data_IF_252106533442
#
_entry.id   IF_252106533442
#
_cell.length_a   1.000
_cell.length_b   1.000
_cell.length_c   1.000
_cell.angle_alpha   90.00
_cell.angle_beta   90.00
_cell.angle_gamma   90.00
#
_symmetry.space_group_name_H-M   'P 1'
#
loop_
_entity.id
_entity.type
_entity.pdbx_description
1 polymer ?
#
# COMPACT_ATOMS: atom_id res chain seq x y z
N UNK A 1 -14.56 10.53 -6.39
CA UNK A 1 -15.62 8.76 -6.31
C UNK A 1 -14.89 8.43 -7.49
N UNK A 2 -14.15 6.99 -7.18
CA UNK A 2 -14.06 6.11 -8.35
C UNK A 2 -15.44 5.56 -9.18
N UNK A 3 -15.59 5.90 -10.11
CA UNK A 3 -17.25 5.66 -10.67
C UNK A 3 -17.33 3.77 -10.54
N UNK A 4 -17.82 3.00 -9.55
CA UNK A 4 -18.29 1.64 -10.16
C UNK A 4 -18.26 1.08 -11.16
N UNK A 5 -19.06 2.11 -12.19
CA UNK A 5 -19.56 1.97 -13.27
C UNK A 5 -18.64 2.26 -14.84
N UNK A 6 -17.53 2.99 -14.05
CA UNK A 6 -16.59 3.85 -14.79
C UNK A 6 -15.70 2.64 -15.35
N UNK A 7 -15.71 1.49 -15.58
CA UNK A 7 -15.52 0.05 -16.07
C UNK A 7 -16.08 -0.40 -17.05
N UNK A 8 -17.47 -0.03 -17.29
CA UNK A 8 -18.33 0.30 -18.13
C UNK A 8 -18.66 1.10 -19.30
N UNK A 9 -17.49 1.99 -19.04
CA UNK A 9 -17.60 3.07 -19.40
C UNK A 9 -16.36 3.58 -19.97
N UNK A 10 -15.41 2.99 -19.56
CA UNK A 10 -13.87 3.03 -19.83
C UNK A 10 -13.28 1.92 -20.08
N UNK A 11 -13.42 0.55 -21.19
CA UNK A 11 -12.49 -0.36 -20.99
C UNK A 11 -11.11 -0.53 -20.95
N UNK A 12 -10.95 0.17 -20.74
CA UNK A 12 -9.11 0.35 -20.46
C UNK A 12 -9.13 0.34 -18.98
N UNK A 13 -9.94 0.87 -18.10
CA UNK A 13 -9.97 0.73 -16.85
C UNK A 13 -9.57 -0.56 -15.94
N UNK A 14 -10.25 -1.46 -16.79
CA UNK A 14 -9.81 -2.76 -16.11
C UNK A 14 -8.62 -3.26 -16.45
N UNK A 15 -7.63 -2.66 -17.06
CA UNK A 15 -6.15 -3.10 -17.37
C UNK A 15 -5.27 -2.13 -16.19
N UNK A 16 -5.83 -0.59 -16.85
CA UNK A 16 -5.56 0.16 -15.57
C UNK A 16 -5.30 0.33 -14.59
N UNK A 17 -6.45 -0.03 -13.45
CA UNK A 17 -6.56 -0.30 -11.75
C UNK A 17 -5.74 -0.85 -11.04
N UNK A 18 -5.87 -2.37 -12.06
CA UNK A 18 -5.05 -3.34 -11.41
C UNK A 18 -3.11 -3.00 -11.47
N UNK A 19 -2.92 -2.34 -12.44
CA UNK A 19 -1.71 -1.65 -12.97
C UNK A 19 -1.30 -0.57 -11.68
N UNK A 20 -2.45 0.23 -11.57
CA UNK A 20 -2.00 1.59 -10.71
C UNK A 20 -2.17 1.07 -8.70
N UNK A 21 -2.62 -0.12 -9.19
CA UNK A 21 -2.99 -0.83 -7.49
C UNK A 21 -1.65 -1.13 -6.94
N UNK A 22 -1.11 -1.87 -8.16
CA UNK A 22 0.31 -2.52 -7.72
C UNK A 22 1.76 -1.31 -7.89
N UNK A 23 1.04 -0.56 -8.41
CA UNK A 23 2.44 0.45 -8.75
C UNK A 23 2.40 1.21 -6.84
N UNK A 24 1.24 1.48 -6.96
CA UNK A 24 1.23 1.86 -5.21
C UNK A 24 1.73 1.01 -3.87
N UNK A 25 1.55 0.28 -4.91
CA UNK A 25 2.28 -0.98 -3.57
C UNK A 25 3.52 -1.08 -3.65
N UNK A 26 4.20 -0.23 -4.59
CA UNK A 26 5.53 -0.41 -4.23
C UNK A 26 6.15 0.42 -3.54
N UNK A 27 5.64 1.06 -2.86
CA UNK A 27 5.71 1.87 -1.88
C UNK A 27 6.55 1.04 -0.86
N UNK A 28 6.21 0.44 -0.79
CA UNK A 28 6.76 -1.15 0.12
C UNK A 28 8.28 -1.54 -0.31
N UNK A 29 8.56 -1.17 -1.34
CA UNK A 29 9.85 -1.81 -1.75
C UNK A 29 11.22 -1.60 -0.78
N UNK A 30 11.12 -0.24 -0.10
CA UNK A 30 12.30 0.46 0.10
C UNK A 30 12.30 -0.51 2.10
N UNK A 31 11.18 -0.60 2.34
CA UNK A 31 11.06 -1.31 3.40
C UNK A 31 11.29 -3.02 3.63
N UNK A 32 10.80 -3.76 2.48
CA UNK A 32 11.11 -5.00 1.83
C UNK A 32 13.02 -5.23 1.48
N UNK A 33 13.12 -4.12 1.27
CA UNK A 33 15.01 -4.38 1.24
C UNK A 33 15.62 -4.87 1.79
N UNK A 34 15.63 -4.70 3.72
CA UNK A 34 16.33 -5.38 4.36
C UNK A 34 15.54 -6.85 4.33
N UNK A 35 14.47 -7.56 4.23
CA UNK A 35 14.69 -9.03 4.46
C UNK A 35 14.75 -9.65 2.82
N UNK A 36 14.44 -9.06 1.92
CA UNK A 36 16.03 -9.29 1.06
C UNK A 36 16.85 -9.65 0.92
N UNK A 37 17.53 -9.27 1.87
CA UNK A 37 18.65 -9.56 1.95
C UNK A 37 19.32 -10.93 2.66
N UNK A 38 18.44 -11.31 3.13
CA UNK A 38 18.50 -13.04 3.57
C UNK A 38 18.22 -13.85 2.66
N UNK A 39 18.11 -13.61 1.27
CA UNK A 39 17.45 -14.75 0.13
C UNK A 39 18.32 -15.14 -0.16
N UNK A 40 19.04 -16.18 0.04
CA UNK A 40 20.36 -16.83 -0.67
C UNK A 40 20.64 -17.22 -2.45
N UNK A 41 19.18 -18.20 -2.91
CA UNK A 41 19.23 -18.06 -3.99
C UNK A 41 18.18 -17.18 -4.89
N UNK A 42 18.14 -17.40 -6.22
CA UNK A 42 17.02 -17.17 -6.52
C UNK A 42 15.90 -17.68 -6.91
N UNK A 43 15.83 -18.91 -6.67
CA UNK A 43 14.80 -20.09 -6.37
C UNK A 43 14.29 -19.36 -5.22
N UNK A 44 14.75 -19.06 -3.82
CA UNK A 44 14.47 -18.55 -2.86
C UNK A 44 13.50 -17.37 -2.85
N UNK A 45 14.19 -16.54 -3.86
CA UNK A 45 13.25 -15.56 -4.04
C UNK A 45 11.69 -15.51 -4.94
N UNK A 46 11.85 -16.38 -5.84
CA UNK A 46 11.05 -16.72 -6.42
C UNK A 46 10.01 -17.46 -5.78
N UNK A 47 9.90 -18.50 -4.89
CA UNK A 47 9.19 -19.07 -3.93
C UNK A 47 8.61 -18.29 -3.04
N UNK A 48 9.88 -17.61 -2.47
CA UNK A 48 9.17 -16.36 -1.32
C UNK A 48 8.09 -15.37 -2.30
N UNK A 49 8.17 -15.34 -3.07
CA UNK A 49 7.81 -14.07 -4.08
C UNK A 49 6.03 -14.91 -4.07
N UNK A 50 5.87 -16.10 -4.34
CA UNK A 50 4.82 -16.56 -5.11
C UNK A 50 4.26 -16.85 -3.77
N UNK A 51 4.79 -17.52 -2.50
CA UNK A 51 4.04 -17.73 -1.46
C UNK A 51 3.23 -16.36 -1.10
N UNK A 52 4.25 -15.13 -1.09
CA UNK A 52 3.93 -14.63 -0.45
C UNK A 52 2.47 -13.66 -1.22
N UNK A 53 2.89 -13.56 -2.33
CA UNK A 53 1.68 -12.70 -3.36
C UNK A 53 0.27 -13.78 -3.70
N UNK A 54 0.50 -15.24 -3.46
CA UNK A 54 -0.78 -15.60 -3.40
C UNK A 54 -1.67 -15.64 -1.92
N UNK A 55 -0.79 -15.42 -0.99
CA UNK A 55 -1.44 -15.42 0.51
C UNK A 55 -1.78 -14.06 0.59
N UNK A 56 -0.82 -12.56 0.05
CA UNK A 56 -1.87 -11.20 -0.11
C UNK A 56 -3.16 -11.76 -1.02
N UNK A 57 -2.92 -12.37 -2.07
CA UNK A 57 -3.98 -12.27 -3.23
C UNK A 57 -5.56 -12.88 -2.88
N UNK A 58 -4.86 -13.71 -1.90
CA UNK A 58 -6.28 -14.87 -1.18
C UNK A 58 -6.58 -13.40 -0.26
N UNK A 59 -5.76 -13.04 0.84
CA UNK A 59 -6.44 -12.47 1.73
C UNK A 59 -7.41 -11.19 1.15
N UNK A 60 -6.59 -10.20 0.39
CA UNK A 60 -7.53 -9.58 -0.40
C UNK A 60 -8.82 -9.77 -1.19
N UNK A 61 -8.84 -10.79 -1.89
CA UNK A 61 -10.29 -11.58 -1.94
C UNK A 61 -11.07 -11.84 -1.05
N UNK A 62 -10.48 -12.28 0.42
CA UNK A 62 -11.53 -12.83 1.16
C UNK A 62 -11.81 -11.28 1.65
N UNK A 63 -11.43 -10.66 2.04
CA UNK A 63 -11.41 -9.16 2.35
C UNK A 63 -12.76 -8.68 1.27
N UNK A 64 -12.77 -8.84 0.20
CA UNK A 64 -13.24 -7.79 -1.05
C UNK A 64 -14.87 -8.93 -0.75
N UNK A 65 -14.49 -10.25 -0.93
CA UNK A 65 -16.21 -10.71 -0.47
C UNK A 65 -16.80 -10.57 0.59
N UNK A 66 -16.39 -10.77 2.01
CA UNK A 66 -16.76 -9.92 3.06
C UNK A 66 -17.24 -8.83 3.16
N UNK A 67 -16.63 -8.00 2.30
CA UNK A 67 -16.96 -6.33 2.53
C UNK A 67 -18.17 -5.88 1.44
N UNK A 68 -18.24 -6.92 0.21
CA UNK A 68 -19.23 -6.67 -0.74
C UNK A 68 -20.57 -6.68 -1.09
N UNK A 69 -21.35 -7.92 0.55
CA UNK A 69 -22.34 -7.29 0.88
C UNK A 69 -23.03 -5.79 1.44
N UNK A 70 -22.16 -5.20 1.77
CA UNK A 70 -22.01 -3.66 2.54
C UNK A 70 -21.72 -2.53 1.46
N UNK A 71 -21.44 -2.83 0.37
CA UNK A 71 -20.93 -2.11 -0.88
C UNK A 71 -21.45 -0.40 -0.74
N UNK A 72 -22.56 -0.40 -1.15
CA UNK A 72 -23.75 0.39 -0.58
C UNK A 72 -23.97 1.68 0.54
N UNK A 73 -23.65 0.70 1.65
CA UNK A 73 -22.95 1.95 2.49
C UNK A 73 -21.51 1.94 2.75
N UNK A 74 -20.64 1.39 1.99
CA UNK A 74 -19.62 2.12 1.83
C UNK A 74 -19.18 3.38 1.00
N UNK A 75 -19.62 3.08 -0.18
CA UNK A 75 -19.93 4.17 -1.03
C UNK A 75 -20.88 5.25 -1.13
N UNK A 76 -21.88 5.53 0.22
CA UNK A 76 -22.36 6.57 0.25
C UNK A 76 -21.96 7.58 1.32
N UNK A 77 -21.38 9.31 0.73
CA UNK A 77 -20.96 9.82 1.28
C UNK A 77 -21.22 10.90 2.86
N UNK A 78 -22.69 9.78 3.17
CA UNK A 78 -23.35 10.58 4.09
C UNK A 78 -23.03 9.80 5.62
N UNK A 79 -22.19 8.81 5.23
CA UNK A 79 -21.57 8.00 6.47
C UNK A 79 -20.41 8.33 6.59
N UNK A 80 -20.02 8.42 8.26
CA UNK A 80 -18.34 9.06 8.42
C UNK A 80 -17.42 7.76 8.17
N UNK A 81 -16.15 8.12 7.85
CA UNK A 81 -15.13 6.79 7.30
C UNK A 81 -15.92 5.88 6.78
N UNK A 82 -16.45 5.88 4.96
CA UNK A 82 -17.52 5.28 4.34
C UNK A 82 -16.07 4.53 3.60
N UNK A 83 -14.67 4.70 3.63
CA UNK A 83 -13.59 4.48 3.15
C UNK A 83 -12.65 3.44 4.02
N UNK A 84 -13.66 2.73 5.13
CA UNK A 84 -13.23 1.58 6.09
C UNK A 84 -14.33 0.49 5.94
N UNK A 85 -13.89 -0.03 4.33
CA UNK A 85 -14.82 -0.85 4.29
C UNK A 85 -15.52 -2.60 5.66
N UNK A 86 -13.95 -2.88 5.98
CA UNK A 86 -14.00 -3.80 7.17
C UNK A 86 -14.72 -3.66 8.30
N UNK A 87 -14.48 -2.19 8.46
CA UNK A 87 -15.39 -1.34 9.94
C UNK A 87 -16.81 -1.29 9.51
N UNK A 88 -17.53 -1.29 8.17
CA UNK A 88 -18.67 -0.99 7.57
C UNK A 88 -19.12 -2.50 8.09
N UNK A 89 -18.54 -3.42 7.35
CA UNK A 89 -19.17 -5.18 7.54
C UNK A 89 -19.64 -5.31 8.68
N UNK A 90 -18.35 -5.21 9.73
CA UNK A 90 -18.76 -5.10 11.00
C UNK A 90 -19.65 -4.93 12.14
N UNK A 91 -20.21 -3.31 11.89
CA UNK A 91 -21.12 -2.83 12.52
C UNK A 91 -22.50 -3.34 12.00
N UNK A 92 -22.43 -3.19 10.46
CA UNK A 92 -23.69 -3.39 10.02
C UNK A 92 -24.07 -4.92 9.91
N UNK A 93 -23.19 -5.34 9.91
CA UNK A 93 -23.44 -7.21 9.74
C UNK A 93 -23.93 -7.59 11.66
N UNK A 94 -23.83 -6.69 12.62
CA UNK A 94 -24.05 -6.79 14.24
C UNK A 94 -23.36 -7.87 14.57
N UNK A 95 -22.01 -7.77 14.05
CA UNK A 95 -20.60 -8.66 14.69
C UNK A 95 -20.83 -8.15 16.02
N UNK A 96 -20.19 -9.31 16.61
CA UNK A 96 -19.58 -8.99 18.54
C UNK A 96 -19.07 -8.01 18.61
N UNK A 97 -19.23 -6.69 19.22
CA UNK A 97 -18.80 -5.79 19.68
C UNK A 97 -17.20 -6.04 20.24
N UNK A 98 -16.55 -7.38 20.53
CA UNK A 98 -15.29 -7.19 20.66
C UNK A 98 -14.72 -7.62 19.19
N UNK A 99 -15.08 -7.93 18.06
CA UNK A 99 -14.25 -8.06 17.20
C UNK A 99 -13.99 -6.97 16.00
N UNK A 100 -15.08 -5.96 16.23
CA UNK A 100 -15.01 -3.78 16.34
C UNK A 100 -13.72 -3.78 16.80
N UNK A 101 -13.41 -3.89 18.43
CA UNK A 101 -12.27 -3.54 19.49
C UNK A 101 -11.32 -4.49 18.62
N UNK A 102 -11.13 -5.52 18.24
CA UNK A 102 -10.17 -6.04 18.18
C UNK A 102 -9.53 -5.54 16.41
N UNK A 103 -10.44 -5.55 15.83
CA UNK A 103 -10.44 -4.47 13.64
C UNK A 103 -9.87 -3.48 13.96
N UNK A 104 -10.08 -2.70 15.30
CA UNK A 104 -9.42 -1.02 15.65
C UNK A 104 -8.05 -1.28 16.16
N UNK A 105 -7.97 -2.41 17.37
CA UNK A 105 -6.78 -2.14 17.53
C UNK A 105 -5.84 -2.82 16.88
N UNK A 106 -6.07 -3.86 15.75
CA UNK A 106 -5.30 -4.57 14.60
C UNK A 106 -4.76 -3.26 13.38
N UNK A 107 -5.98 -3.09 13.23
CA UNK A 107 -5.57 -1.65 12.01
C UNK A 107 -4.44 -0.12 12.73
N UNK A 108 -4.76 0.35 14.08
CA UNK A 108 -3.26 0.69 14.56
C UNK A 108 -2.39 0.14 15.13
N UNK A 109 -2.07 -1.04 15.28
CA UNK A 109 -1.20 -1.54 15.19
C UNK A 109 -0.12 -1.69 13.60
N UNK A 110 -0.95 -1.79 12.61
CA UNK A 110 -0.41 -2.05 11.92
C UNK A 110 -0.55 -0.97 10.76
N UNK A 111 -0.87 0.61 11.08
CA UNK A 111 -0.63 1.97 10.65
C UNK A 111 0.60 2.22 11.83
N UNK A 112 0.55 1.74 13.12
CA UNK A 112 2.26 2.38 13.37
C UNK A 112 2.72 1.19 13.13
N UNK A 113 2.98 0.62 12.45
CA UNK A 113 4.32 -0.54 12.07
C UNK A 113 4.64 -0.21 10.55
N UNK A 114 3.46 0.03 9.78
CA UNK A 114 3.90 0.91 9.05
C UNK A 114 4.41 2.15 8.48
N UNK A 115 4.05 3.32 9.74
CA UNK A 115 4.71 4.27 9.85
C UNK A 115 6.46 4.44 10.55
N UNK A 116 6.49 3.96 11.39
CA UNK A 116 8.10 3.40 12.05
C UNK A 116 8.59 2.50 10.75
N UNK A 117 8.26 1.78 10.03
CA UNK A 117 8.88 1.19 9.03
C UNK A 117 8.97 2.02 8.03
N UNK A 118 8.04 3.17 7.61
CA UNK A 118 9.01 3.91 6.58
C UNK A 118 9.78 5.06 6.90
N UNK A 119 9.38 5.41 8.38
CA UNK A 119 10.21 6.37 8.91
C UNK A 119 11.59 6.15 8.66
N UNK A 120 11.86 5.11 9.44
CA UNK A 120 13.40 4.47 9.84
C UNK A 120 14.07 3.52 8.62
N UNK A 121 13.22 3.56 7.22
CA UNK A 121 13.67 3.50 5.85
C UNK A 121 14.18 4.68 5.32
N UNK A 122 13.08 5.54 5.23
CA UNK A 122 13.56 7.01 5.05
C UNK A 122 14.75 7.31 5.68
N UNK A 123 15.08 7.56 6.75
CA UNK A 123 16.17 8.19 7.66
C UNK A 123 17.28 7.33 6.96
N UNK A 124 17.19 6.07 7.30
CA UNK A 124 18.42 5.06 6.90
C UNK A 124 19.09 5.68 5.92
N UNK A 125 18.10 5.97 4.14
CA UNK A 125 18.91 6.43 3.13
C UNK A 125 19.43 7.59 3.23
N UNK A 126 18.95 8.57 3.95
CA UNK A 126 19.10 10.08 3.79
C UNK A 126 20.83 9.52 4.58
N UNK A 127 20.90 9.02 6.15
CA UNK A 127 22.19 8.72 6.78
C UNK A 127 23.32 7.94 5.32
N UNK A 128 22.85 6.65 4.79
CA UNK A 128 23.70 6.30 3.75
C UNK A 128 24.41 7.72 2.75
N UNK A 129 23.12 8.28 2.86
CA UNK A 129 23.35 9.40 1.24
C UNK A 129 24.75 10.57 2.03
N UNK A 130 24.21 11.04 3.00
CA UNK A 130 25.21 11.59 3.92
C UNK A 130 26.43 10.73 4.74
N UNK A 131 26.81 9.92 3.97
CA UNK A 131 28.18 9.01 4.88
C UNK A 131 28.36 8.87 6.17
N UNK A 132 26.83 8.03 6.74
CA UNK A 132 26.55 7.95 8.06
C UNK A 132 26.33 9.05 9.03
N UNK A 133 26.20 9.99 9.22
CA UNK A 133 25.83 11.05 9.95
C UNK A 133 24.45 11.06 10.48
N UNK A 134 24.28 9.84 11.84
CA UNK A 134 23.29 10.08 12.37
C UNK A 134 22.55 10.69 13.39
N UNK A 135 23.18 12.14 12.93
CA UNK A 135 22.56 13.65 13.76
C UNK A 135 21.60 13.59 13.19
N UNK A 136 21.17 13.60 12.08
CA UNK A 136 20.34 13.65 10.66
C UNK A 136 18.58 13.28 11.24
N UNK A 137 18.81 12.06 11.61
CA UNK A 137 17.56 11.05 12.43
C UNK A 137 16.44 11.84 12.37
N UNK A 138 16.63 13.06 13.61
CA UNK A 138 15.45 13.83 14.07
C UNK A 138 14.91 14.60 13.40
N UNK A 139 15.88 15.47 12.44
CA UNK A 139 15.87 16.24 11.55
C UNK A 139 14.63 16.11 10.42
N UNK A 140 15.39 14.67 9.62
CA UNK A 140 14.09 14.30 8.75
C UNK A 140 13.14 13.57 9.18
N UNK A 141 13.00 12.92 10.39
CA UNK A 141 11.77 12.22 11.05
C UNK A 141 10.56 13.67 11.40
N UNK A 142 11.19 14.61 12.16
CA UNK A 142 10.49 15.56 12.39
C UNK A 142 9.84 16.38 10.95
N UNK A 143 10.34 16.32 9.75
CA UNK A 143 10.10 16.72 8.47
C UNK A 143 9.77 16.41 8.33
N UNK A 144 9.31 14.76 7.82
CA UNK A 144 8.63 13.73 7.30
C UNK A 144 7.03 13.79 7.86
N UNK A 145 6.97 14.28 9.25
CA UNK A 145 5.87 13.56 9.98
C UNK A 145 5.07 14.67 10.06
N UNK A 146 6.06 16.21 10.01
CA UNK A 146 5.35 17.58 9.69
C UNK A 146 4.87 17.32 8.13
N UNK A 147 5.00 17.37 6.91
CA UNK A 147 4.72 16.96 6.38
C UNK A 147 3.57 16.15 5.72
N UNK A 148 3.32 14.85 6.66
CA UNK A 148 2.49 14.05 6.51
C UNK A 148 1.39 14.41 7.34
N UNK A 149 1.66 15.47 8.29
CA UNK A 149 0.69 15.83 9.01
C UNK A 149 -0.33 17.14 8.24
N UNK A 150 0.65 17.68 7.33
CA UNK A 150 0.10 18.53 6.51
C UNK A 150 -0.36 18.33 5.61
N UNK A 151 -0.53 17.11 4.93
CA UNK A 151 -1.35 16.09 3.49
C UNK A 151 -2.58 16.08 4.74
N UNK A 152 -2.38 14.95 5.92
CA UNK A 152 -3.73 14.71 6.49
C UNK A 152 -4.58 15.59 6.67
N UNK A 153 -4.28 17.30 6.89
CA UNK A 153 -5.06 18.04 6.76
C UNK A 153 -6.72 18.29 5.59
N UNK A 154 -5.87 17.64 4.50
CA UNK A 154 -6.82 17.42 3.47
C UNK A 154 -8.26 16.36 3.46
N UNK A 155 -7.90 15.89 4.48
CA UNK A 155 -9.17 14.45 5.14
C UNK A 155 -8.74 13.31 4.22
N UNK A 156 -9.29 12.35 4.56
CA UNK A 156 -8.85 11.00 4.55
C UNK A 156 -9.64 10.56 3.34
N UNK A 157 -10.73 10.91 3.04
CA UNK A 157 -10.98 11.24 1.50
C UNK A 157 -10.20 11.29 0.12
N UNK A 158 -9.81 12.54 0.01
CA UNK A 158 -8.86 13.56 -0.66
C UNK A 158 -7.61 12.65 -0.75
N UNK A 159 -7.18 12.19 0.01
CA UNK A 159 -6.10 11.27 0.03
C UNK A 159 -6.04 10.14 -0.34
N UNK A 160 -7.34 9.57 -0.18
CA UNK A 160 -7.55 7.97 -0.96
C UNK A 160 -8.30 8.17 -2.49
N UNK A 161 -9.07 9.35 -2.23
CA UNK A 161 -9.75 9.46 -3.94
C UNK A 161 -8.85 9.92 -4.58
N UNK A 162 -7.85 10.73 -4.48
CA UNK A 162 -7.30 11.74 -5.66
C UNK A 162 -5.45 11.07 -5.02
N UNK A 163 -5.04 11.38 -3.72
CA UNK A 163 -3.66 11.28 -3.54
C UNK A 163 -2.78 9.79 -4.15
N UNK A 164 -3.82 9.06 -3.43
CA UNK A 164 -3.46 7.30 -4.34
C UNK A 164 -3.05 7.01 -5.58
N UNK A 165 -3.92 7.89 -6.42
CA UNK A 165 -4.11 7.87 -7.99
C UNK A 165 -2.69 8.62 -8.69
N UNK A 166 -2.60 9.82 -7.96
CA UNK A 166 -1.54 10.72 -7.83
C UNK A 166 -0.19 10.05 -7.86
N UNK A 167 -0.19 8.85 -6.46
CA UNK A 167 1.21 8.25 -5.93
C UNK A 167 1.12 7.17 -7.18
N UNK A 168 0.09 6.38 -7.37
CA UNK A 168 -0.14 5.12 -7.86
C UNK A 168 0.97 5.56 -9.46
N UNK A 169 0.54 6.83 -10.28
CA UNK A 169 1.82 7.20 -11.33
C UNK A 169 2.92 7.63 -11.04
N UNK A 170 3.31 8.34 -10.44
CA UNK A 170 4.50 8.41 -9.58
C UNK A 170 5.33 6.95 -9.75
N UNK A 171 4.63 6.03 -8.72
CA UNK A 171 5.78 4.69 -8.36
C UNK A 171 5.59 4.26 -9.77
N UNK A 172 4.22 4.15 -10.75
CA UNK A 172 4.15 3.49 -11.95
C UNK A 172 5.47 3.91 -12.66
N UNK A 173 5.98 5.42 -12.75
CA UNK A 173 6.69 5.62 -13.88
C UNK A 173 8.19 5.75 -13.39
N UNK A 174 8.27 5.62 -11.86
CA UNK A 174 9.56 5.77 -11.26
C UNK A 174 10.38 4.11 -10.83
N UNK A 175 9.24 2.78 -10.38
CA UNK A 175 9.40 1.79 -10.49
C UNK A 175 8.74 0.85 -11.36
N UNK A 176 7.49 1.10 -11.64
CA UNK A 176 6.78 -0.21 -12.25
C UNK A 176 7.48 -0.16 -13.32
N UNK A 177 7.30 0.98 -14.26
CA UNK A 177 7.61 0.67 -15.90
C UNK A 177 9.65 0.40 -16.12
N UNK A 178 10.55 0.89 -15.23
CA UNK A 178 11.94 0.53 -14.91
C UNK A 178 11.82 -1.32 -14.33
N UNK A 179 11.15 -1.52 -13.80
CA UNK A 179 11.27 -3.04 -13.15
C UNK A 179 10.82 -3.65 -13.91
N UNK A 180 9.60 -3.71 -15.08
CA UNK A 180 8.73 -4.31 -16.08
C UNK A 180 9.78 -4.35 -17.44
N UNK A 181 10.61 -3.44 -17.49
CA UNK A 181 11.27 -3.09 -18.83
C UNK A 181 12.89 -3.67 -18.54
N UNK A 182 13.56 -2.58 -17.75
CA UNK A 182 15.14 -3.04 -17.59
C UNK A 182 15.67 -4.00 -16.91
N UNK A 183 14.66 -4.42 -15.61
CA UNK A 183 14.93 -4.94 -14.66
C UNK A 183 14.34 -6.49 -15.34
N UNK A 184 13.51 -6.99 -15.97
CA UNK A 184 13.22 -7.74 -16.53
C UNK A 184 13.88 -8.15 -17.69
N UNK A 185 14.77 -7.51 -18.78
CA UNK A 185 15.36 -7.69 -19.44
C UNK A 185 16.99 -8.17 -18.97
N UNK A 186 16.99 -7.61 -18.15
CA UNK A 186 18.09 -8.05 -17.26
C UNK A 186 18.57 -9.31 -16.54
N UNK A 187 17.88 -9.86 -15.99
CA UNK A 187 17.07 -10.91 -15.31
C UNK A 187 16.89 -12.14 -16.30
N UNK A 188 16.20 -11.86 -17.35
CA UNK A 188 15.96 -13.23 -18.62
C UNK A 188 17.90 -13.09 -19.42
N UNK A 189 17.92 -12.08 -19.44
CA UNK A 189 19.83 -12.20 -20.56
C UNK A 189 20.72 -12.57 -19.51
N UNK A 190 20.59 -12.27 -18.47
CA UNK A 190 22.21 -12.67 -17.03
C UNK A 190 21.67 -14.36 -17.18
N UNK A 191 21.10 -15.24 -18.00
CA UNK A 191 20.64 -16.60 -17.19
C UNK A 191 21.74 -16.58 -19.00
N UNK A 192 22.40 -16.17 -19.36
CA UNK A 192 23.33 -16.71 -20.41
C UNK A 192 25.18 -16.58 -20.34
#
# INVERSE_FOLDING_TARGET
>A
MVDPSGWLHNPLGFIESPILYVSYNLVGIPAMASVAQDLSSRRDVVEASLIGGLTLSLMITLEYLATLGYYNYATNPSYPFANLPIYYALVYSRAPYILVILYVVFLYIALLTALVGNINSITYRVEVALKGRRSVRPAVTITVLTVATFIAISGLYNIVSVGYTYLSYAFLALFTVPLASVGAYRVFTRNH
#
